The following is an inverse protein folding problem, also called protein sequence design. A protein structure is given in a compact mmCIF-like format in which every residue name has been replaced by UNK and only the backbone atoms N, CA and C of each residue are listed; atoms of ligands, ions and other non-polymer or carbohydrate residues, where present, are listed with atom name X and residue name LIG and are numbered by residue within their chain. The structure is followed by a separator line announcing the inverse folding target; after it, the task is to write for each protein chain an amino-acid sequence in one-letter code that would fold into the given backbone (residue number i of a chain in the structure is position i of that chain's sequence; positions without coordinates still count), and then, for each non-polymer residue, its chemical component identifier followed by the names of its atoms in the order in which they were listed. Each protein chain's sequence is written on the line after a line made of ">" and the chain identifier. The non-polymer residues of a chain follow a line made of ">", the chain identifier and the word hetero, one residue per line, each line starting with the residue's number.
data_IF_916074035195
#
_entry.id   IF_916074035195
#
_cell.length_a   1.000
_cell.length_b   1.000
_cell.length_c   1.000
_cell.angle_alpha   90.00
_cell.angle_beta   90.00
_cell.angle_gamma   90.00
#
_symmetry.space_group_name_H-M   'P 1'
#
loop_
_entity.id
_entity.type
_entity.pdbx_description
1 polymer ?
#
# COMPACT_ATOMS: atom_id res chain seq x y z
N UNK A 1 0.68 24.22 6.49
CA UNK A 1 -0.05 24.94 6.29
C UNK A 1 -1.52 24.13 5.55
N UNK A 2 -2.20 24.24 5.85
CA UNK A 2 -3.49 23.78 5.14
C UNK A 2 -3.54 23.88 4.12
N UNK A 3 -3.82 23.39 3.32
CA UNK A 3 -4.32 23.27 1.24
C UNK A 3 -5.30 23.04 1.35
N UNK A 4 -6.42 23.77 0.17
CA UNK A 4 -7.62 22.64 -0.26
C UNK A 4 -7.56 22.44 -1.65
N UNK A 5 -7.83 21.52 -1.88
CA UNK A 5 -8.03 21.15 -3.16
C UNK A 5 -9.50 21.17 -3.63
N UNK A 6 -10.18 21.77 -4.80
CA UNK A 6 -11.42 21.37 -4.98
C UNK A 6 -11.68 20.60 -6.36
N UNK A 7 -12.18 19.62 -6.31
CA UNK A 7 -12.75 18.65 -7.75
C UNK A 7 -13.63 19.23 -7.88
N UNK A 8 -13.55 19.28 -9.65
CA UNK A 8 -14.81 19.94 -10.51
C UNK A 8 -15.36 18.36 -11.45
N UNK A 9 -16.43 18.69 -11.96
CA UNK A 9 -16.98 17.44 -12.73
C UNK A 9 -16.91 16.10 -12.28
N UNK A 10 -18.01 16.41 -10.86
CA UNK A 10 -17.98 14.96 -10.45
C UNK A 10 -19.37 14.54 -11.00
N UNK A 11 -19.49 13.57 -11.60
CA UNK A 11 -20.90 13.18 -11.58
C UNK A 11 -22.05 12.84 -10.50
N UNK A 12 -23.23 13.31 -10.98
CA UNK A 12 -24.19 12.78 -9.72
C UNK A 12 -24.66 11.62 -9.22
N UNK A 13 -24.22 10.49 -9.58
CA UNK A 13 -24.06 9.11 -9.49
C UNK A 13 -22.96 9.23 -8.54
N UNK A 14 -21.86 9.07 -8.50
CA UNK A 14 -20.39 9.24 -8.34
C UNK A 14 -20.69 10.37 -6.76
N UNK A 15 -20.99 11.20 -6.69
CA UNK A 15 -21.21 11.94 -5.49
C UNK A 15 -22.13 11.42 -4.34
N UNK A 16 -23.06 11.16 -5.04
CA UNK A 16 -24.49 10.04 -3.77
C UNK A 16 -23.84 8.86 -4.03
N UNK A 17 -22.71 7.77 -4.37
CA UNK A 17 -22.09 7.22 -3.96
C UNK A 17 -21.32 7.63 -2.44
N UNK A 18 -20.43 8.30 -3.07
CA UNK A 18 -19.79 8.81 -2.10
C UNK A 18 -20.63 9.38 -0.71
N UNK A 19 -21.80 10.10 -0.50
CA UNK A 19 -22.58 10.66 0.27
C UNK A 19 -22.95 9.83 1.19
N UNK A 20 -23.20 8.47 0.35
CA UNK A 20 -23.58 6.82 1.60
C UNK A 20 -22.47 6.54 2.15
N UNK A 21 -21.30 6.51 1.29
CA UNK A 21 -20.12 5.65 2.18
C UNK A 21 -19.97 7.00 3.52
N UNK A 22 -19.79 8.14 2.90
CA UNK A 22 -19.56 8.96 4.26
C UNK A 22 -20.74 8.86 5.31
N UNK A 23 -22.00 8.72 4.99
CA UNK A 23 -22.56 8.59 6.24
C UNK A 23 -22.15 7.81 6.86
N UNK A 24 -22.39 6.50 6.45
CA UNK A 24 -22.09 5.12 6.80
C UNK A 24 -21.08 5.30 7.68
N UNK A 25 -20.27 6.00 7.75
CA UNK A 25 -18.95 5.99 8.35
C UNK A 25 -19.05 7.50 9.26
N UNK A 26 -19.59 8.05 9.38
CA UNK A 26 -20.22 9.41 10.32
C UNK A 26 -19.48 10.63 10.09
N UNK A 27 -19.27 10.36 8.57
CA UNK A 27 -18.11 11.63 7.96
C UNK A 27 -19.11 12.47 7.31
N UNK A 28 -18.80 13.70 7.15
CA UNK A 28 -19.21 14.44 5.95
C UNK A 28 -18.11 13.96 4.55
N UNK A 29 -18.71 14.21 3.31
CA UNK A 29 -18.01 13.78 2.04
C UNK A 29 -16.29 14.66 1.77
N UNK A 30 -16.21 16.03 1.89
CA UNK A 30 -14.96 16.23 2.28
C UNK A 30 -14.28 15.93 3.54
N UNK A 31 -14.59 15.27 4.55
CA UNK A 31 -14.00 14.35 5.43
C UNK A 31 -13.50 13.71 4.56
N UNK A 32 -14.26 12.41 4.50
CA UNK A 32 -14.02 10.83 3.56
C UNK A 32 -13.11 11.63 2.78
N UNK A 33 -13.17 12.00 1.47
CA UNK A 33 -12.54 12.56 0.41
C UNK A 33 -11.03 13.09 0.86
N UNK A 34 -10.93 13.53 2.38
CA UNK A 34 -9.32 13.76 2.68
C UNK A 34 -8.44 12.83 3.29
N UNK A 35 -9.76 11.99 3.79
CA UNK A 35 -9.04 10.20 4.79
C UNK A 35 -8.57 9.67 3.66
N UNK A 36 -9.32 9.71 2.51
CA UNK A 36 -8.37 9.03 1.11
C UNK A 36 -7.55 9.33 0.38
N UNK A 37 -7.54 11.02 0.35
CA UNK A 37 -6.64 11.35 -0.01
C UNK A 37 -4.57 11.29 0.35
N UNK A 38 -5.14 10.94 1.74
CA UNK A 38 -4.24 10.23 2.85
C UNK A 38 -3.78 9.07 2.73
N UNK A 39 -4.70 8.20 2.45
CA UNK A 39 -4.30 6.64 1.88
C UNK A 39 -3.84 6.66 0.87
N UNK A 40 -4.41 7.74 -0.20
CA UNK A 40 -3.32 7.42 -1.86
C UNK A 40 -1.88 7.38 -1.40
N UNK A 41 -1.65 8.99 -0.58
CA UNK A 41 -0.34 9.64 -0.84
C UNK A 41 0.74 8.50 0.53
N UNK A 42 -0.25 8.01 1.29
CA UNK A 42 0.62 6.91 2.07
C UNK A 42 1.30 5.67 1.54
N UNK A 43 0.95 5.15 0.36
CA UNK A 43 1.11 3.74 -0.58
C UNK A 43 2.13 4.68 -2.11
N UNK A 44 3.64 4.39 -1.25
CA UNK A 44 4.39 4.74 -2.44
C UNK A 44 3.71 4.39 -3.92
N UNK A 45 4.44 4.51 -4.54
CA UNK A 45 4.00 3.70 -6.36
C UNK A 45 5.76 2.38 -6.04
N UNK A 46 5.55 1.81 -6.86
CA UNK A 46 6.22 0.30 -6.58
C UNK A 46 7.23 0.86 -7.41
N UNK A 47 7.58 1.70 -8.10
CA UNK A 47 8.88 2.30 -8.54
C UNK A 47 9.54 3.31 -7.87
N UNK A 48 8.66 4.29 -6.91
CA UNK A 48 9.26 4.52 -5.71
C UNK A 48 10.15 3.98 -4.85
N UNK A 49 8.96 2.58 -4.28
CA UNK A 49 9.47 1.46 -3.71
C UNK A 49 10.61 0.55 -4.12
N UNK A 50 10.81 0.80 -5.03
CA UNK A 50 11.91 -0.07 -5.56
C UNK A 50 13.23 0.81 -6.13
N UNK A 51 13.10 2.15 -5.65
CA UNK A 51 14.59 3.07 -5.71
C UNK A 51 14.62 3.15 -4.60
N UNK A 52 14.04 3.35 -3.24
CA UNK A 52 14.10 3.33 -1.97
C UNK A 52 14.71 2.04 -1.47
N UNK A 53 14.53 0.48 -2.36
CA UNK A 53 14.91 -0.67 -1.61
C UNK A 53 16.34 -0.85 -2.75
N UNK A 54 16.71 0.32 -3.80
CA UNK A 54 18.17 0.35 -4.13
C UNK A 54 18.64 0.73 -3.46
N UNK A 55 18.00 1.77 -2.83
CA UNK A 55 19.59 2.80 -2.17
C UNK A 55 19.65 2.42 -0.80
N UNK A 56 18.98 0.95 -0.06
CA UNK A 56 19.79 -0.09 1.06
C UNK A 56 19.85 -1.19 0.45
N UNK A 57 21.36 -1.30 -0.27
CA UNK A 57 21.75 -2.23 -0.26
C UNK A 57 21.98 -3.29 0.95
N UNK A 58 21.22 -4.74 0.71
CA UNK A 58 21.55 -5.56 1.22
C UNK A 58 22.56 -6.06 1.57
N UNK A 59 23.47 -6.18 2.74
CA UNK A 59 24.73 -6.38 2.80
C UNK A 59 24.85 -8.22 2.96
N UNK A 60 23.60 -8.77 3.04
CA UNK A 60 23.73 -10.49 2.77
C UNK A 60 22.99 -10.81 1.29
N UNK A 61 23.78 -11.95 1.10
CA UNK A 61 23.18 -12.09 -0.48
C UNK A 61 22.29 -12.84 -0.88
N UNK A 62 22.04 -13.06 -1.58
CA UNK A 62 20.56 -14.37 -1.90
C UNK A 62 20.98 -15.63 -1.28
N UNK A 63 22.38 -16.14 -1.97
CA UNK A 63 22.85 -17.48 -1.56
C UNK A 63 22.48 -17.45 0.17
N UNK A 64 22.86 -16.58 1.63
CA UNK A 64 22.74 -16.55 2.43
C UNK A 64 21.61 -16.62 2.95
N UNK A 65 20.71 -15.93 2.32
CA UNK A 65 19.46 -15.96 2.62
C UNK A 65 18.73 -17.31 2.19
N UNK A 66 18.81 -18.19 0.76
CA UNK A 66 18.60 -19.33 0.77
C UNK A 66 19.15 -20.33 1.80
N UNK A 67 20.68 -20.17 1.93
CA UNK A 67 20.50 -20.96 3.04
C UNK A 67 20.06 -21.15 4.51
N UNK A 68 19.87 -19.90 5.26
CA UNK A 68 19.10 -19.39 5.56
C UNK A 68 18.30 -20.37 6.23
N UNK A 69 16.77 -19.90 4.94
CA UNK A 69 15.68 -20.46 4.65
C UNK A 69 15.63 -22.34 4.23
N UNK A 70 16.42 -23.00 3.99
CA UNK A 70 16.95 -24.13 3.63
C UNK A 70 16.98 -25.07 4.92
N UNK A 71 18.12 -24.08 5.65
CA UNK A 71 18.09 -24.38 7.65
C UNK A 71 16.73 -24.89 8.04
N UNK A 72 15.84 -23.54 8.47
CA UNK A 72 14.76 -23.45 8.62
C UNK A 72 13.32 -24.67 8.68
N UNK A 73 13.44 -24.51 7.45
CA UNK A 73 12.54 -25.53 6.29
C UNK A 73 12.81 -27.09 7.05
N UNK A 74 14.25 -27.28 6.71
CA UNK A 74 14.70 -28.83 7.10
C UNK A 74 14.89 -29.30 6.05
N UNK A 75 15.09 -31.09 6.35
CA UNK A 75 15.34 -31.63 4.81
C UNK A 75 14.32 -31.68 4.24
N UNK A 76 13.90 -31.97 2.82
CA UNK A 76 13.06 -31.98 2.22
C UNK A 76 12.40 -33.60 2.66
N UNK A 77 10.97 -33.52 2.40
CA UNK A 77 10.98 -34.85 3.00
C UNK A 77 11.05 -36.20 2.55
N UNK A 78 11.45 -35.91 0.99
CA UNK A 78 11.45 -37.00 0.19
C UNK A 78 12.64 -36.70 -0.46
N UNK A 79 14.03 -36.10 0.22
CA UNK A 79 14.80 -36.67 -0.07
C UNK A 79 16.27 -37.62 -0.23
N UNK A 80 14.99 -38.86 0.24
CA UNK A 80 16.19 -40.30 0.60
C UNK A 80 15.21 -41.32 -0.47
N UNK A 81 14.27 -41.16 -0.76
CA UNK A 81 13.64 -42.13 -2.40
C UNK A 81 14.14 -42.14 -3.46
#
# INVERSE_FOLDING_TARGET
>A
MPKTVQIRDIDDEVYAALSRRAAEAGLTVPDLLRREAGRLASRPTVEEWLERTRRRPSTITRAEVLEALDELRGPWPDAGR
#
